data_IF_393922334367
#
_entry.id   IF_393922334367
#
_cell.length_a   1.000
_cell.length_b   1.000
_cell.length_c   1.000
_cell.angle_alpha   90.00
_cell.angle_beta   90.00
_cell.angle_gamma   90.00
#
_symmetry.space_group_name_H-M   'P 1'
#
loop_
_entity.id
_entity.type
_entity.pdbx_description
1 polymer ?
#
# COMPACT_ATOMS: atom_id res chain seq x y z
N UNK A 1 41.28 -13.17 39.25
CA UNK A 1 40.30 -13.48 40.15
C UNK A 1 38.97 -13.47 39.99
N UNK A 2 38.90 -15.14 40.63
CA UNK A 2 37.25 -15.28 40.30
C UNK A 2 36.37 -14.66 41.45
N UNK A 3 35.60 -14.02 40.86
CA UNK A 3 34.28 -13.00 41.08
C UNK A 3 33.38 -13.85 42.80
N UNK A 4 33.42 -13.31 43.72
CA UNK A 4 32.92 -13.54 44.90
C UNK A 4 30.91 -13.98 44.21
N UNK A 5 30.71 -14.79 44.90
CA UNK A 5 28.68 -15.27 44.72
C UNK A 5 27.86 -13.79 44.89
N UNK A 6 28.58 -12.44 46.05
CA UNK A 6 28.06 -11.45 46.12
C UNK A 6 28.03 -10.69 45.31
N UNK A 7 29.48 -10.47 44.20
CA UNK A 7 30.30 -9.56 43.22
C UNK A 7 29.20 -10.05 41.67
N UNK A 8 28.78 -11.75 41.64
CA UNK A 8 27.76 -12.11 40.55
C UNK A 8 26.15 -11.65 41.07
N UNK A 9 25.67 -10.98 41.96
CA UNK A 9 24.47 -10.03 42.09
C UNK A 9 24.01 -8.70 41.24
N UNK A 10 25.66 -8.40 40.78
CA UNK A 10 25.42 -7.02 40.17
C UNK A 10 25.87 -7.22 38.60
N UNK A 11 25.78 -8.25 38.01
CA UNK A 11 26.34 -8.52 36.78
C UNK A 11 24.91 -8.29 35.82
N UNK A 12 25.54 -7.50 34.70
CA UNK A 12 24.54 -7.50 33.99
C UNK A 12 24.95 -8.68 32.64
N UNK A 13 24.28 -9.09 31.31
CA UNK A 13 24.63 -10.26 30.75
C UNK A 13 24.71 -9.80 29.36
N UNK A 14 25.10 -9.65 28.35
CA UNK A 14 24.75 -9.20 26.93
C UNK A 14 25.17 -10.42 25.93
N UNK A 15 23.88 -11.00 25.02
CA UNK A 15 24.26 -11.85 24.19
C UNK A 15 23.82 -11.28 22.90
N UNK A 16 25.05 -11.80 22.40
CA UNK A 16 24.57 -11.79 20.35
C UNK A 16 25.09 -13.11 20.00
N UNK A 17 24.10 -13.27 19.08
CA UNK A 17 23.61 -14.61 18.43
C UNK A 17 23.69 -14.81 16.95
N UNK A 18 24.09 -15.52 16.36
CA UNK A 18 23.61 -15.98 14.61
C UNK A 18 23.29 -17.03 14.65
N UNK A 19 22.14 -17.68 13.91
CA UNK A 19 21.96 -18.69 13.65
C UNK A 19 21.04 -19.03 12.84
N UNK A 20 21.33 -19.81 12.49
CA UNK A 20 20.20 -20.87 10.84
C UNK A 20 19.10 -21.66 11.55
N UNK A 21 18.22 -22.20 11.16
CA UNK A 21 16.95 -22.95 11.58
C UNK A 21 16.05 -23.22 10.48
N UNK A 22 15.77 -24.47 10.62
CA UNK A 22 14.27 -25.12 9.92
C UNK A 22 13.04 -24.99 10.58
N UNK A 23 12.04 -24.38 10.03
CA UNK A 23 10.44 -24.16 10.85
C UNK A 23 9.65 -24.98 10.05
N UNK A 24 9.16 -26.11 10.29
CA UNK A 24 7.79 -27.08 10.15
C UNK A 24 6.61 -26.47 10.49
N UNK A 25 6.32 -25.97 9.09
CA UNK A 25 4.54 -25.42 9.69
C UNK A 25 3.14 -26.54 8.44
N UNK A 26 2.33 -26.50 9.25
CA UNK A 26 1.35 -26.79 8.23
C UNK A 26 1.73 -25.65 6.69
N UNK A 27 0.96 -26.35 5.95
CA UNK A 27 0.85 -25.56 4.32
C UNK A 27 0.26 -24.15 4.49
N UNK A 28 0.66 -23.25 4.36
CA UNK A 28 0.00 -21.88 4.47
C UNK A 28 -1.29 -22.33 3.71
N UNK A 29 -2.38 -21.53 4.61
CA UNK A 29 -3.56 -21.84 3.98
C UNK A 29 -4.62 -20.16 4.61
N UNK A 30 -4.67 -19.27 3.52
CA UNK A 30 -5.81 -17.73 3.53
C UNK A 30 -6.92 -18.18 4.73
N UNK A 31 -7.69 -19.72 4.88
CA UNK A 31 -8.96 -19.57 5.72
C UNK A 31 -8.35 -19.71 7.00
N UNK A 32 -7.05 -20.18 7.15
CA UNK A 32 -6.66 -20.44 8.96
C UNK A 32 -5.94 -19.33 9.29
N UNK A 33 -6.69 -18.92 10.72
CA UNK A 33 -6.52 -17.79 11.67
C UNK A 33 -5.15 -18.07 12.20
N UNK A 34 -4.56 -19.31 12.78
CA UNK A 34 -3.73 -19.64 13.64
C UNK A 34 -3.31 -20.70 12.56
N UNK A 35 -1.84 -20.45 12.79
CA UNK A 35 -0.89 -21.63 12.49
C UNK A 35 0.42 -21.96 13.19
N UNK A 36 0.34 -23.21 14.02
CA UNK A 36 1.46 -24.04 14.79
C UNK A 36 2.49 -24.15 13.69
N UNK A 37 3.58 -23.61 14.42
CA UNK A 37 4.60 -24.25 13.56
C UNK A 37 6.02 -25.03 14.86
N UNK A 38 6.79 -25.56 14.57
CA UNK A 38 8.12 -25.98 15.57
C UNK A 38 9.05 -25.98 14.45
N UNK A 39 10.65 -25.57 15.20
CA UNK A 39 11.80 -25.75 14.08
C UNK A 39 13.16 -25.80 15.04
N UNK A 40 13.68 -26.39 14.13
CA UNK A 40 15.11 -26.38 15.10
C UNK A 40 16.29 -25.61 14.27
N UNK A 41 17.05 -25.48 15.11
CA UNK A 41 18.37 -24.60 14.71
C UNK A 41 19.87 -25.04 15.27
N UNK A 42 20.83 -24.23 14.74
CA UNK A 42 21.64 -24.08 15.08
C UNK A 42 22.44 -22.66 15.30
N UNK A 43 22.68 -22.06 16.63
CA UNK A 43 22.62 -20.66 16.67
C UNK A 43 24.44 -20.46 17.46
N UNK A 44 25.18 -19.97 17.08
CA UNK A 44 26.66 -19.40 17.31
C UNK A 44 26.59 -18.32 18.37
N UNK A 45 26.64 -18.27 19.42
CA UNK A 45 26.22 -17.13 20.57
C UNK A 45 27.95 -16.85 21.19
N UNK A 46 27.61 -15.11 21.48
CA UNK A 46 28.74 -15.28 22.44
C UNK A 46 28.46 -14.32 23.35
N UNK A 47 28.31 -14.55 24.52
CA UNK A 47 27.78 -13.69 26.13
C UNK A 47 29.14 -13.47 26.90
N UNK A 48 28.90 -11.87 27.13
CA UNK A 48 29.69 -10.82 27.52
C UNK A 48 28.69 -10.55 29.11
N UNK A 49 29.63 -10.94 30.33
CA UNK A 49 28.95 -10.45 31.74
C UNK A 49 29.66 -9.04 31.59
N UNK A 50 29.17 -8.27 32.20
CA UNK A 50 29.70 -7.12 32.93
C UNK A 50 28.97 -6.41 34.25
N UNK A 51 30.58 -6.10 34.95
CA UNK A 51 29.37 -5.75 36.76
C UNK A 51 30.19 -4.20 36.47
N UNK A 52 29.54 -3.69 37.99
CA UNK A 52 30.12 -2.37 37.85
C UNK A 52 31.45 -2.96 38.92
N UNK A 53 32.00 -2.29 38.51
CA UNK A 53 33.43 -2.92 39.93
C UNK A 53 34.27 -1.79 40.06
N UNK A 54 34.35 -1.32 39.56
CA UNK A 54 35.26 0.36 39.50
C UNK A 54 34.32 1.64 39.45
N UNK A 55 35.01 2.42 40.01
CA UNK A 55 34.46 4.11 39.76
C UNK A 55 34.77 4.79 38.64
N UNK A 56 33.67 5.94 38.17
CA UNK A 56 34.54 6.76 37.41
C UNK A 56 35.88 7.01 36.90
N UNK A 57 36.89 6.98 38.05
CA UNK A 57 38.13 7.25 38.30
C UNK A 57 38.89 5.89 38.27
N UNK A 58 38.35 4.76 38.02
CA UNK A 58 38.75 3.63 37.92
C UNK A 58 39.64 2.94 39.62
N UNK A 59 39.18 3.59 40.51
CA UNK A 59 38.99 2.81 41.72
C UNK A 59 38.29 1.75 42.07
N UNK A 60 38.51 0.54 42.66
CA UNK A 60 38.16 -0.73 42.74
C UNK A 60 37.00 -0.23 43.55
N UNK A 61 35.55 -0.92 43.48
CA UNK A 61 34.56 -1.12 44.87
C UNK A 61 34.22 -2.60 45.51
N UNK A 62 34.23 -2.82 46.23
CA UNK A 62 33.64 -4.25 47.17
C UNK A 62 32.71 -4.41 47.78
N UNK A 63 32.09 -5.32 47.30
CA UNK A 63 30.19 -5.25 48.00
C UNK A 63 31.07 -6.67 48.87
N UNK A 64 30.45 -5.59 50.23
CA UNK A 64 30.17 -6.52 51.76
C UNK A 64 29.05 -7.61 52.10
N UNK A 65 29.12 -8.27 52.96
CA UNK A 65 27.85 -9.11 53.54
C UNK A 65 26.61 -8.24 53.10
N UNK A 66 26.84 -7.10 54.23
CA UNK A 66 26.10 -6.07 54.65
C UNK A 66 25.02 -6.02 53.35
N UNK A 67 25.35 -5.98 52.09
CA UNK A 67 24.67 -5.41 51.06
C UNK A 67 25.04 -4.00 50.80
N UNK A 68 25.49 -3.38 51.48
CA UNK A 68 26.89 -2.08 50.88
C UNK A 68 28.06 -2.19 50.42
N UNK A 69 28.61 -1.46 49.31
CA UNK A 69 29.66 -1.23 48.42
C UNK A 69 30.71 -0.59 49.27
N UNK A 70 31.59 -0.66 49.46
CA UNK A 70 33.01 -0.03 49.91
C UNK A 70 34.05 -0.06 49.35
N UNK A 71 35.27 0.69 49.71
CA UNK A 71 36.38 1.54 48.70
C UNK A 71 37.50 0.48 48.89
N UNK A 72 37.30 -0.58 50.24
CA UNK A 72 37.83 -1.80 50.24
C UNK A 72 37.54 -3.24 50.64
N UNK A 73 37.89 -4.26 50.38
CA UNK A 73 37.63 -5.96 50.98
C UNK A 73 37.08 -5.93 52.11
N UNK A 74 36.29 -6.72 52.03
CA UNK A 74 35.81 -6.87 53.84
C UNK A 74 36.82 -8.00 54.66
N UNK A 75 37.60 -8.28 53.69
CA UNK A 75 38.71 -9.29 54.38
C UNK A 75 39.91 -8.26 54.87
N UNK A 76 40.37 -7.47 54.48
CA UNK A 76 41.20 -6.58 54.35
C UNK A 76 41.80 -6.20 56.49
N UNK A 77 42.98 -5.89 56.49
CA UNK A 77 43.40 -5.43 57.75
C UNK A 77 42.47 -4.43 58.42
N UNK A 78 41.68 -4.86 59.40
CA UNK A 78 40.93 -3.09 60.05
C UNK A 78 39.91 -2.64 59.01
N UNK A 79 39.39 -3.58 58.01
CA UNK A 79 38.51 -3.13 56.85
C UNK A 79 37.34 -2.42 57.68
N UNK A 80 36.49 -2.86 58.74
CA UNK A 80 35.27 -2.56 59.46
C UNK A 80 35.73 -0.87 60.04
N UNK A 81 36.93 -0.47 59.99
CA UNK A 81 37.11 0.94 61.06
C UNK A 81 38.06 1.99 59.25
N UNK A 82 38.27 1.01 58.88
CA UNK A 82 39.09 2.30 57.73
C UNK A 82 37.84 2.72 56.28
N UNK A 83 37.07 1.64 56.08
CA UNK A 83 36.20 1.57 54.68
C UNK A 83 34.96 2.61 55.09
N UNK A 84 35.20 3.10 53.88
CA UNK A 84 34.47 4.12 53.39
C UNK A 84 33.10 3.68 52.63
N UNK A 85 31.79 3.91 52.66
CA UNK A 85 31.04 3.70 52.28
C UNK A 85 30.66 3.99 50.66
N UNK A 86 30.13 3.66 49.84
CA UNK A 86 30.32 4.33 48.32
C UNK A 86 28.48 3.77 47.84
N UNK A 87 28.19 4.68 47.21
CA UNK A 87 27.01 4.58 46.21
C UNK A 87 27.47 4.20 44.96
N UNK A 88 27.21 3.15 44.59
CA UNK A 88 27.23 2.63 43.01
C UNK A 88 26.24 3.25 42.27
N UNK A 89 27.13 3.85 41.14
CA UNK A 89 26.36 4.29 40.03
C UNK A 89 25.76 3.33 38.91
N UNK A 90 25.30 1.74 39.12
CA UNK A 90 25.17 0.84 38.73
C UNK A 90 25.73 0.61 36.86
N UNK A 91 26.62 1.51 36.62
CA UNK A 91 26.90 1.98 35.29
C UNK A 91 27.97 0.32 35.20
N UNK A 92 27.10 -0.37 34.45
CA UNK A 92 28.01 -1.79 33.82
C UNK A 92 29.18 -1.82 33.10
N UNK A 93 30.68 -0.92 33.69
CA UNK A 93 31.54 -0.99 32.80
C UNK A 93 32.78 -1.83 32.50
N UNK A 94 32.95 -2.86 33.56
CA UNK A 94 34.33 -3.78 33.59
C UNK A 94 33.05 -5.46 33.32
N UNK A 95 33.56 -5.70 31.91
CA UNK A 95 33.67 -7.23 31.31
C UNK A 95 34.36 -7.92 31.99
N UNK A 96 33.52 -9.19 32.71
CA UNK A 96 34.13 -9.71 33.42
C UNK A 96 34.43 -11.21 33.18
N UNK A 97 33.45 -11.86 32.51
CA UNK A 97 33.64 -12.90 31.23
C UNK A 97 33.20 -12.68 30.08
N UNK A 98 33.68 -13.43 29.16
CA UNK A 98 33.19 -13.82 27.95
C UNK A 98 33.20 -15.30 27.18
N UNK A 99 32.05 -15.44 26.84
CA UNK A 99 32.51 -16.86 26.07
C UNK A 99 31.48 -17.01 25.15
N UNK A 100 32.10 -18.19 24.22
CA UNK A 100 31.44 -18.41 22.91
C UNK A 100 31.40 -19.59 23.29
N UNK A 101 29.79 -19.74 22.73
CA UNK A 101 29.09 -21.18 22.98
C UNK A 101 28.55 -21.19 21.45
N UNK A 102 28.14 -22.98 21.52
CA UNK A 102 26.73 -23.65 20.05
C UNK A 102 26.01 -23.81 20.92
N UNK A 103 24.80 -23.03 20.67
CA UNK A 103 23.32 -23.71 20.96
C UNK A 103 22.27 -24.30 19.74
N UNK A 104 21.68 -25.20 20.11
CA UNK A 104 20.85 -25.47 19.49
C UNK A 104 19.23 -25.53 19.81
N UNK A 105 18.93 -23.78 19.39
CA UNK A 105 17.62 -24.11 20.02
C UNK A 105 16.09 -24.78 18.85
N UNK A 106 15.38 -25.42 20.02
CA UNK A 106 14.21 -26.09 19.73
C UNK A 106 12.87 -24.79 19.93
N UNK A 107 12.52 -25.09 19.04
CA UNK A 107 11.49 -23.42 18.89
C UNK A 107 9.97 -23.75 18.71
N UNK A 108 8.89 -23.62 19.17
CA UNK A 108 7.64 -23.84 19.10
C UNK A 108 6.49 -22.79 19.15
N UNK A 109 5.85 -22.22 18.02
CA UNK A 109 5.43 -21.07 17.84
C UNK A 109 3.86 -20.95 17.46
N UNK A 110 3.30 -19.98 17.13
CA UNK A 110 1.88 -19.93 16.33
C UNK A 110 2.00 -18.51 16.16
N UNK A 111 1.76 -18.48 14.59
CA UNK A 111 1.53 -17.42 13.56
C UNK A 111 -0.29 -17.17 13.57
N UNK A 112 -0.47 -16.05 13.92
CA UNK A 112 -1.97 -14.93 13.61
C UNK A 112 -1.57 -14.52 12.59
N UNK A 113 -2.83 -15.09 11.20
CA UNK A 113 -2.98 -14.59 9.83
C UNK A 113 -3.99 -13.33 9.96
N UNK A 114 -3.37 -12.09 10.16
CA UNK A 114 -4.35 -11.11 10.63
C UNK A 114 -4.66 -10.52 8.90
N UNK A 115 -4.12 -10.48 7.94
CA UNK A 115 -4.08 -10.25 7.02
C UNK A 115 -3.62 -11.30 5.74
N UNK A 116 -4.04 -11.44 4.33
CA UNK A 116 -2.50 -12.22 3.61
C UNK A 116 -1.22 -12.52 3.59
N UNK A 117 -0.74 -10.70 3.89
CA UNK A 117 0.65 -10.08 3.92
C UNK A 117 1.21 -9.72 5.64
N UNK A 118 0.07 -9.61 6.36
CA UNK A 118 0.50 -9.47 8.11
C UNK A 118 -0.03 -10.55 8.74
N UNK A 119 0.98 -11.21 9.39
CA UNK A 119 0.63 -11.80 10.90
C UNK A 119 1.62 -11.84 12.43
N UNK A 120 0.45 -11.89 13.04
CA UNK A 120 1.78 -11.63 14.06
C UNK A 120 2.14 -13.08 14.65
N UNK A 121 2.99 -13.33 15.43
CA UNK A 121 3.87 -14.37 16.01
C UNK A 121 3.99 -14.28 17.32
N UNK A 122 4.04 -15.64 17.90
CA UNK A 122 4.50 -15.78 19.10
C UNK A 122 5.17 -16.85 19.23
N UNK A 123 6.25 -16.95 19.91
CA UNK A 123 6.84 -18.21 20.04
C UNK A 123 7.93 -18.19 20.83
N UNK A 124 7.83 -19.85 21.22
CA UNK A 124 8.79 -19.90 22.58
C UNK A 124 10.13 -20.64 22.18
N UNK A 125 11.18 -20.60 22.42
CA UNK A 125 12.72 -21.00 22.01
C UNK A 125 13.44 -22.06 23.96
N UNK A 126 13.78 -22.84 23.44
CA UNK A 126 14.52 -23.50 24.37
C UNK A 126 16.18 -23.45 24.06
N UNK A 127 17.47 -22.86 24.59
CA UNK A 127 18.24 -23.23 23.68
C UNK A 127 19.21 -24.30 24.75
N UNK A 128 19.21 -25.51 24.33
CA UNK A 128 19.77 -26.60 24.57
C UNK A 128 21.72 -26.70 23.93
N UNK A 129 22.99 -26.23 25.19
CA UNK A 129 24.32 -26.31 25.15
C UNK A 129 25.05 -26.04 25.89
N UNK A 130 26.27 -26.14 26.07
CA UNK A 130 26.95 -26.02 27.00
C UNK A 130 27.17 -24.82 27.99
N UNK A 131 26.71 -23.50 27.41
CA UNK A 131 26.25 -23.15 28.45
C UNK A 131 25.10 -22.09 27.61
N UNK A 132 24.32 -22.33 27.70
CA UNK A 132 22.84 -21.74 27.75
C UNK A 132 22.30 -20.94 29.36
N UNK A 133 23.49 -21.08 30.14
CA UNK A 133 23.34 -20.12 31.53
C UNK A 133 23.56 -18.72 31.50
N UNK A 134 22.67 -17.82 32.21
CA UNK A 134 22.63 -16.23 32.89
C UNK A 134 23.87 -16.95 34.07
N UNK A 135 24.40 -17.96 34.62
CA UNK A 135 25.08 -17.96 35.85
C UNK A 135 25.24 -19.50 35.53
N UNK A 136 26.92 -19.62 34.92
CA UNK A 136 27.80 -20.66 34.64
C UNK A 136 27.88 -21.53 35.86
N UNK A 137 27.76 -22.06 36.18
CA UNK A 137 28.10 -22.81 37.69
C UNK A 137 28.83 -24.18 37.30
N UNK A 138 30.33 -23.96 38.20
CA UNK A 138 30.62 -25.28 37.52
C UNK A 138 30.48 -26.82 37.60
N UNK A 139 30.53 -27.56 36.93
CA UNK A 139 29.75 -29.12 36.74
C UNK A 139 27.83 -29.21 36.77
N UNK A 140 27.71 -28.13 36.35
CA UNK A 140 25.95 -27.78 36.06
C UNK A 140 25.38 -27.60 34.52
N UNK A 141 24.75 -28.06 33.67
CA UNK A 141 24.32 -27.49 32.99
C UNK A 141 22.86 -26.94 32.70
N UNK A 142 22.68 -25.47 32.42
CA UNK A 142 21.60 -24.50 32.64
C UNK A 142 21.24 -24.62 31.21
N UNK A 143 20.04 -24.31 31.09
CA UNK A 143 18.80 -23.96 29.94
C UNK A 143 18.57 -22.61 29.55
N UNK A 144 18.49 -21.84 28.82
CA UNK A 144 17.97 -20.24 28.65
C UNK A 144 16.71 -20.61 27.70
N UNK A 145 15.70 -20.32 28.19
CA UNK A 145 14.41 -20.44 27.97
C UNK A 145 14.22 -19.20 27.45
N UNK A 146 13.68 -18.98 25.77
CA UNK A 146 12.91 -17.41 25.84
C UNK A 146 11.78 -17.33 24.93
N UNK A 147 10.76 -16.27 25.56
CA UNK A 147 9.76 -16.25 24.63
C UNK A 147 9.43 -14.72 23.96
N UNK A 148 9.40 -15.01 22.59
CA UNK A 148 9.24 -13.96 22.03
C UNK A 148 7.93 -13.72 21.28
N UNK A 149 7.61 -12.54 20.76
CA UNK A 149 6.25 -11.88 19.98
C UNK A 149 6.72 -11.21 18.92
N UNK A 150 5.91 -10.76 17.86
CA UNK A 150 6.61 -9.94 16.67
C UNK A 150 5.55 -9.92 15.66
N UNK A 151 5.46 -8.66 14.89
CA UNK A 151 5.06 -8.91 14.01
C UNK A 151 5.59 -9.23 12.40
N UNK A 152 4.79 -9.71 11.59
CA UNK A 152 5.62 -10.13 10.15
C UNK A 152 4.50 -9.52 8.77
N UNK A 153 6.14 -9.59 7.63
CA UNK A 153 5.02 -9.38 6.85
C UNK A 153 5.63 -9.95 5.80
N UNK A 154 4.79 -10.96 4.78
CA UNK A 154 4.67 -11.71 3.64
C UNK A 154 4.97 -11.20 2.41
N UNK A 155 6.06 -11.41 2.08
CA UNK A 155 6.83 -10.86 0.44
C UNK A 155 6.46 -12.07 0.03
N UNK A 156 5.83 -11.64 -1.32
CA UNK A 156 5.50 -12.76 -2.52
C UNK A 156 4.33 -11.78 -3.35
N UNK A 157 3.73 -12.29 -4.83
CA UNK A 157 2.60 -12.35 -5.29
C UNK A 157 1.34 -12.58 -4.75
N UNK A 158 1.95 -14.56 -4.22
CA UNK A 158 0.94 -15.23 -3.59
C UNK A 158 0.25 -14.79 -2.13
N UNK A 159 0.94 -14.04 -1.74
CA UNK A 159 0.22 -13.53 -0.46
C UNK A 159 -0.20 -11.83 -0.50
N UNK A 160 -1.06 -11.76 -1.92
CA UNK A 160 -1.22 -10.62 -2.29
C UNK A 160 -2.74 -11.02 -1.86
N UNK A 161 -3.44 -9.40 -1.57
CA UNK A 161 -5.07 -9.75 -1.17
C UNK A 161 -5.42 -10.15 -2.43
N UNK A 162 -6.34 -11.51 -2.13
CA UNK A 162 -6.90 -12.07 -3.13
C UNK A 162 -7.72 -11.21 -3.98
N UNK A 163 -7.32 -11.36 -5.37
CA UNK A 163 -8.04 -10.31 -6.15
C UNK A 163 -9.12 -11.09 -6.08
N UNK A 164 -10.26 -10.17 -6.08
CA UNK A 164 -11.64 -11.24 -6.27
C UNK A 164 -11.29 -11.54 -7.82
N UNK A 165 -11.91 -12.55 -8.15
CA UNK A 165 -11.91 -13.34 -8.94
C UNK A 165 -13.08 -13.54 -9.47
N UNK A 166 -13.86 -12.46 -10.01
CA UNK A 166 -14.94 -12.79 -10.27
C UNK A 166 -15.26 -13.36 -10.74
N UNK A 167 -16.61 -14.15 -10.40
CA UNK A 167 -17.32 -15.26 -11.26
C UNK A 167 -17.02 -15.13 -12.29
N UNK A 168 -17.13 -16.63 -13.08
CA UNK A 168 -16.74 -16.66 -14.77
C UNK A 168 -17.73 -16.43 -15.17
N UNK A 169 -19.26 -16.49 -14.61
CA UNK A 169 -20.38 -16.02 -15.39
C UNK A 169 -20.61 -14.23 -15.43
N UNK A 170 -19.76 -13.32 -14.83
CA UNK A 170 -19.30 -11.88 -14.39
C UNK A 170 -18.40 -11.42 -15.53
N UNK A 171 -17.62 -12.79 -15.91
CA UNK A 171 -16.73 -12.31 -17.08
C UNK A 171 -16.93 -12.66 -18.47
N UNK A 172 -17.94 -13.47 -18.44
CA UNK A 172 -18.96 -13.55 -19.61
C UNK A 172 -19.61 -12.46 -20.10
N UNK A 173 -20.00 -11.41 -19.15
CA UNK A 173 -20.77 -10.21 -18.98
C UNK A 173 -19.97 -8.90 -19.76
N UNK A 174 -18.65 -9.37 -20.49
CA UNK A 174 -17.99 -8.58 -21.51
C UNK A 174 -19.42 -8.55 -23.13
N UNK A 175 -19.94 -8.07 -22.63
CA UNK A 175 -21.18 -6.94 -23.98
C UNK A 175 -19.72 -6.78 -24.81
N UNK A 176 -19.91 -7.34 -26.42
CA UNK A 176 -19.66 -6.88 -27.72
C UNK A 176 -21.17 -6.09 -28.37
N UNK A 177 -20.80 -4.97 -28.16
CA UNK A 177 -22.63 -4.25 -28.17
C UNK A 177 -22.71 -3.69 -29.43
N UNK A 178 -21.60 -4.02 -30.26
CA UNK A 178 -21.61 -3.71 -32.28
C UNK A 178 -21.36 -5.08 -32.37
N UNK A 179 -20.88 -6.05 -31.93
CA UNK A 179 -20.88 -7.06 -32.36
C UNK A 179 -19.68 -7.70 -33.53
N UNK A 180 -18.67 -6.88 -33.42
CA UNK A 180 -17.24 -7.09 -34.38
C UNK A 180 -16.36 -7.76 -33.69
N UNK A 181 -16.62 -8.66 -33.06
CA UNK A 181 -15.68 -10.02 -32.36
C UNK A 181 -14.90 -9.47 -31.39
N UNK A 182 -14.96 -7.93 -30.55
CA UNK A 182 -14.24 -7.20 -30.02
C UNK A 182 -14.55 -7.24 -28.72
N UNK A 183 -14.83 -7.54 -27.32
CA UNK A 183 -15.33 -6.64 -26.45
C UNK A 183 -15.49 -5.44 -25.88
N UNK A 184 -16.58 -4.94 -25.82
CA UNK A 184 -16.83 -3.24 -24.99
C UNK A 184 -15.51 -2.61 -24.48
N UNK A 185 -14.86 -3.53 -23.44
CA UNK A 185 -13.82 -3.25 -22.39
C UNK A 185 -12.18 -3.25 -23.03
N UNK A 186 -12.51 -3.91 -24.39
CA UNK A 186 -11.03 -4.04 -25.44
C UNK A 186 -11.06 -3.18 -26.57
N UNK A 187 -12.53 -2.94 -27.06
CA UNK A 187 -12.95 -2.31 -28.02
C UNK A 187 -12.59 -0.68 -27.71
N UNK A 188 -11.57 -0.29 -28.81
CA UNK A 188 -11.50 1.03 -29.55
C UNK A 188 -12.69 2.03 -30.11
N UNK A 189 -13.10 1.54 -30.62
CA UNK A 189 -14.30 2.27 -31.76
C UNK A 189 -15.96 1.21 -31.23
N UNK A 190 -16.19 1.71 -31.03
CA UNK A 190 -17.97 1.02 -30.09
C UNK A 190 -18.83 0.89 -30.70
N UNK A 191 -18.71 1.26 -32.26
CA UNK A 191 -20.21 1.80 -33.26
C UNK A 191 -19.23 1.05 -34.71
N UNK A 192 -18.71 0.16 -34.82
CA UNK A 192 -18.18 -0.63 -36.12
C UNK A 192 -19.29 -1.64 -36.32
N UNK A 193 -19.92 -1.49 -37.59
CA UNK A 193 -20.63 -2.19 -38.61
C UNK A 193 -20.72 -3.44 -38.58
N UNK A 194 -21.68 -3.88 -38.11
CA UNK A 194 -21.77 -5.39 -38.00
C UNK A 194 -21.23 -6.13 -39.69
N UNK A 195 -20.09 -6.87 -39.20
CA UNK A 195 -19.83 -7.29 -40.48
C UNK A 195 -18.49 -6.80 -41.35
N UNK A 196 -17.75 -5.86 -40.46
CA UNK A 196 -16.99 -4.41 -41.22
C UNK A 196 -16.17 -5.93 -40.31
N UNK A 197 -14.23 -5.92 -41.36
CA UNK A 197 -13.28 -6.44 -41.06
C UNK A 197 -12.58 -5.40 -39.90
N UNK A 198 -12.41 -5.83 -38.83
CA UNK A 198 -11.88 -5.01 -37.50
C UNK A 198 -10.22 -5.52 -36.84
N UNK A 199 -9.29 -4.67 -36.70
CA UNK A 199 -8.38 -4.86 -35.87
C UNK A 199 -8.30 -5.50 -34.37
N UNK A 200 -7.26 -5.79 -33.91
CA UNK A 200 -7.48 -6.34 -32.76
C UNK A 200 -7.77 -5.28 -31.44
N UNK A 201 -7.97 -4.37 -31.81
CA UNK A 201 -8.50 -3.28 -31.03
C UNK A 201 -10.31 -2.89 -31.32
N UNK A 202 -10.80 -3.79 -32.14
CA UNK A 202 -12.41 -3.69 -33.09
C UNK A 202 -12.55 -1.96 -33.70
N UNK A 203 -10.98 -1.74 -34.24
CA UNK A 203 -11.58 -0.47 -35.03
C UNK A 203 -11.49 -1.23 -36.10
N UNK A 204 -12.23 -0.75 -37.55
CA UNK A 204 -12.11 -0.92 -39.17
C UNK A 204 -10.80 -0.70 -39.43
N UNK A 205 -10.39 -1.89 -40.40
CA UNK A 205 -9.58 -1.78 -41.46
C UNK A 205 -9.28 -0.81 -42.14
N UNK A 206 -7.94 -0.06 -42.74
CA UNK A 206 -7.55 0.82 -43.76
C UNK A 206 -6.49 0.06 -44.39
N UNK A 207 -6.80 -0.65 -45.76
CA UNK A 207 -5.23 -1.23 -46.09
C UNK A 207 -4.60 -0.23 -46.83
N UNK A 208 -5.37 0.74 -47.92
CA UNK A 208 -4.00 1.49 -48.16
C UNK A 208 -3.47 2.88 -47.59
N UNK A 209 -4.34 3.13 -46.40
CA UNK A 209 -4.60 4.36 -45.35
C UNK A 209 -4.72 5.67 -46.01
N UNK A 210 -5.67 5.48 -46.81
CA UNK A 210 -6.03 6.39 -47.40
C UNK A 210 -7.14 7.41 -46.63
N UNK A 211 -7.39 7.08 -45.27
CA UNK A 211 -8.25 7.50 -44.12
C UNK A 211 -9.62 7.18 -44.54
N UNK A 212 -9.86 6.21 -45.38
CA UNK A 212 -11.24 5.62 -45.72
C UNK A 212 -11.40 3.95 -45.19
N UNK A 213 -12.29 3.30 -44.62
CA UNK A 213 -12.28 1.97 -43.76
C UNK A 213 -12.93 1.06 -45.08
N UNK A 214 -12.27 0.56 -45.20
CA UNK A 214 -11.80 -0.88 -46.52
C UNK A 214 -13.45 -1.61 -46.59
N UNK A 215 -14.54 -1.64 -45.58
CA UNK A 215 -15.86 -1.30 -46.47
C UNK A 215 -16.67 -0.65 -46.63
N UNK A 216 -16.25 0.65 -46.25
CA UNK A 216 -16.77 2.14 -47.46
C UNK A 216 -16.10 1.87 -48.51
N UNK A 217 -15.05 1.52 -48.80
CA UNK A 217 -13.79 2.44 -49.99
C UNK A 217 -14.35 1.54 -50.68
N UNK A 218 -14.64 2.19 -52.20
CA UNK A 218 -14.85 1.68 -53.85
C UNK A 218 -13.52 1.28 -54.06
N UNK A 219 -12.67 1.90 -53.79
CA UNK A 219 -11.20 1.66 -54.64
C UNK A 219 -9.98 1.47 -53.43
N UNK A 220 -10.23 -0.24 -53.04
CA UNK A 220 -9.10 -0.70 -51.94
C UNK A 220 -7.68 -0.22 -52.27
N UNK A 221 -7.59 0.10 -53.50
CA UNK A 221 -5.77 0.32 -53.47
C UNK A 221 -5.99 2.01 -53.73
N UNK A 222 -6.36 2.77 -53.64
CA UNK A 222 -6.12 4.16 -54.11
C UNK A 222 -4.72 4.35 -54.65
N UNK A 223 -4.70 4.88 -55.70
CA UNK A 223 -3.32 5.79 -56.52
C UNK A 223 -2.61 6.95 -55.52
N UNK A 224 -3.38 7.66 -55.10
CA UNK A 224 -2.89 8.83 -54.10
C UNK A 224 -3.99 8.88 -52.90
N UNK A 225 -3.42 9.20 -51.23
CA UNK A 225 -4.10 9.26 -50.37
C UNK A 225 -4.80 10.59 -50.12
N UNK A 226 -5.36 11.30 -51.25
CA UNK A 226 -6.63 11.92 -51.34
C UNK A 226 -7.70 11.64 -52.23
N UNK A 227 -8.81 11.29 -51.05
CA UNK A 227 -9.96 10.65 -51.83
C UNK A 227 -10.82 11.08 -51.53
N UNK A 228 -12.45 10.60 -51.84
CA UNK A 228 -13.53 11.44 -51.50
C UNK A 228 -14.14 11.04 -50.25
N UNK A 229 -15.23 10.66 -49.88
CA UNK A 229 -15.93 10.29 -48.08
C UNK A 229 -16.08 8.50 -49.37
N UNK A 230 -16.38 8.53 -50.28
CA UNK A 230 -16.15 6.85 -50.88
C UNK A 230 -15.18 5.90 -51.32
N UNK A 231 -14.08 6.78 -50.85
CA UNK A 231 -13.18 5.94 -51.27
C UNK A 231 -12.16 6.06 -52.88
N UNK A 232 -12.50 7.11 -53.40
CA UNK A 232 -12.59 7.06 -54.61
C UNK A 232 -11.30 8.47 -54.60
N UNK A 233 -10.32 7.96 -55.39
CA UNK A 233 -8.89 8.99 -55.66
C UNK A 233 -9.75 9.93 -56.89
N UNK A 234 -9.72 11.10 -56.64
CA UNK A 234 -10.47 11.93 -57.69
C UNK A 234 -8.67 12.62 -58.23
N UNK A 235 -8.72 13.44 -59.17
CA UNK A 235 -7.99 14.28 -59.79
C UNK A 235 -7.98 15.60 -59.42
N UNK A 236 -6.84 16.40 -59.79
CA UNK A 236 -6.59 17.65 -59.37
C UNK A 236 -8.26 18.67 -60.41
N UNK A 237 -8.52 18.71 -61.08
CA UNK A 237 -9.52 18.58 -62.08
C UNK A 237 -10.55 18.97 -60.70
N UNK A 238 -11.03 17.17 -60.49
CA UNK A 238 -12.17 17.28 -59.95
C UNK A 238 -12.21 17.67 -58.06
N UNK A 239 -11.12 18.11 -58.03
CA UNK A 239 -10.83 18.69 -56.57
C UNK A 239 -11.13 20.16 -56.05
N UNK A 240 -10.82 21.05 -57.44
CA UNK A 240 -11.10 22.23 -57.49
C UNK A 240 -12.20 22.01 -58.07
N UNK A 241 -12.73 21.62 -58.46
CA UNK A 241 -14.75 21.10 -58.59
C UNK A 241 -15.51 21.18 -57.41
N UNK A 242 -15.15 20.47 -56.52
CA UNK A 242 -15.60 20.31 -55.38
C UNK A 242 -15.09 21.36 -54.51
N UNK A 243 -14.21 22.27 -54.26
CA UNK A 243 -13.75 23.03 -52.99
C UNK A 243 -14.51 24.06 -53.97
N UNK A 244 -14.84 24.41 -55.18
CA UNK A 244 -15.74 25.64 -55.26
C UNK A 244 -17.27 25.26 -54.99
N UNK A 245 -17.53 24.49 -55.04
CA UNK A 245 -19.09 24.29 -54.15
C UNK A 245 -18.61 24.21 -52.82
N UNK A 246 -17.97 24.30 -52.17
CA UNK A 246 -17.70 24.36 -50.59
C UNK A 246 -18.04 25.62 -50.22
N UNK A 247 -17.13 26.78 -51.67
CA UNK A 247 -17.44 27.85 -51.37
C UNK A 247 -18.64 28.63 -51.07
N UNK A 248 -19.35 28.02 -51.75
CA UNK A 248 -20.84 28.39 -51.77
C UNK A 248 -21.80 27.97 -50.85
N UNK A 249 -21.62 26.92 -49.60
CA UNK A 249 -22.21 26.60 -48.70
C UNK A 249 -21.54 27.19 -47.41
N UNK A 250 -22.74 28.31 -46.84
CA UNK A 250 -22.55 28.65 -45.75
C UNK A 250 -23.18 27.53 -44.62
N UNK A 251 -21.58 27.49 -43.37
CA UNK A 251 -22.74 26.19 -42.41
C UNK A 251 -23.66 26.52 -41.54
N UNK A 252 -24.49 26.25 -41.16
CA UNK A 252 -25.76 26.43 -40.29
C UNK A 252 -24.83 26.39 -38.64
N UNK A 253 -25.32 27.87 -38.26
CA UNK A 253 -25.35 28.50 -37.23
C UNK A 253 -26.11 27.63 -35.69
N UNK A 254 -25.38 26.25 -35.37
CA UNK A 254 -25.88 25.64 -34.53
C UNK A 254 -26.44 26.69 -33.12
N UNK A 255 -27.47 27.09 -32.56
CA UNK A 255 -28.22 27.69 -31.60
C UNK A 255 -28.09 26.36 -30.45
N UNK A 256 -27.00 26.11 -29.49
CA UNK A 256 -27.11 25.54 -28.82
C UNK A 256 -27.92 25.53 -27.51
N UNK A 257 -29.19 25.93 -27.13
CA UNK A 257 -30.10 26.19 -25.87
C UNK A 257 -29.72 24.90 -24.82
N UNK A 258 -28.99 25.23 -23.99
CA UNK A 258 -28.34 24.37 -22.67
C UNK A 258 -30.02 24.71 -21.26
N UNK A 259 -31.15 24.19 -21.60
CA UNK A 259 -31.67 24.05 -20.53
C UNK A 259 -31.11 23.85 -19.26
N UNK A 260 -31.26 24.89 -18.11
CA UNK A 260 -30.79 24.27 -16.89
C UNK A 260 -32.27 24.76 -16.45
N UNK A 261 -32.39 22.75 -15.66
CA UNK A 261 -33.59 22.22 -14.86
C UNK A 261 -33.21 23.19 -13.33
N UNK A 262 -34.18 23.97 -12.90
CA UNK A 262 -33.73 23.86 -11.41
C UNK A 262 -34.23 22.98 -10.74
N UNK A 263 -33.81 22.50 -9.23
CA UNK A 263 -34.14 21.48 -8.48
C UNK A 263 -35.59 21.89 -7.97
N UNK A 264 -36.36 21.45 -8.12
CA UNK A 264 -38.05 21.06 -7.21
C UNK A 264 -39.24 22.15 -7.28
N UNK A 265 -40.18 21.79 -7.21
CA UNK A 265 -41.15 22.60 -7.03
C UNK A 265 -41.32 23.25 -5.67
N UNK A 266 -41.35 24.85 -5.67
CA UNK A 266 -40.96 25.72 -4.67
C UNK A 266 -43.00 26.69 -4.81
N UNK A 267 -43.90 26.09 -4.00
CA UNK A 267 -44.72 27.18 -3.71
C UNK A 267 -44.42 28.10 -3.15
N UNK A 268 -43.33 28.62 -3.18
CA UNK A 268 -43.25 30.15 -2.54
C UNK A 268 -43.54 31.55 -3.62
N UNK A 269 -44.46 32.07 -3.29
CA UNK A 269 -44.82 33.43 -3.98
C UNK A 269 -43.83 34.19 -3.75
N UNK A 270 -42.80 34.51 -4.57
CA UNK A 270 -42.19 35.72 -4.20
C UNK A 270 -42.34 36.97 -4.64
N UNK A 271 -42.58 38.27 -4.15
CA UNK A 271 -43.03 39.70 -4.29
C UNK A 271 -42.22 39.95 -5.63
N UNK A 272 -42.59 40.46 -7.16
CA UNK A 272 -42.05 40.81 -7.60
C UNK A 272 -42.04 42.15 -7.99
N UNK A 273 -40.95 42.76 -8.50
CA UNK A 273 -40.94 44.09 -8.87
C UNK A 273 -42.16 44.75 -9.83
N UNK A 274 -42.04 46.37 -9.84
CA UNK A 274 -42.64 46.69 -10.81
C UNK A 274 -42.71 46.29 -12.13
N UNK A 275 -41.54 45.99 -12.22
CA UNK A 275 -41.09 45.44 -13.64
C UNK A 275 -41.28 44.11 -14.00
N UNK A 276 -41.34 43.66 -13.24
CA UNK A 276 -41.48 41.74 -13.59
C UNK A 276 -40.36 40.54 -12.84
N UNK A 277 -39.36 41.11 -12.28
CA UNK A 277 -37.74 40.91 -11.94
C UNK A 277 -39.13 40.17 -10.90
N UNK A 278 -37.90 38.91 -10.37
CA UNK A 278 -37.63 38.75 -8.48
C UNK A 278 -36.29 39.14 -8.16
N UNK A 279 -36.51 38.77 -7.00
CA UNK A 279 -35.21 39.72 -6.25
C UNK A 279 -33.44 39.37 -6.67
N UNK A 280 -33.48 37.77 -7.11
CA UNK A 280 -32.39 36.99 -7.56
C UNK A 280 -32.31 37.87 -8.81
N UNK A 281 -33.24 38.00 -9.64
CA UNK A 281 -32.77 39.12 -11.14
C UNK A 281 -32.16 40.44 -10.74
N UNK A 282 -32.97 40.73 -10.05
CA UNK A 282 -32.17 42.54 -9.58
C UNK A 282 -31.19 42.13 -9.29
N UNK A 283 -30.23 40.81 -8.43
CA UNK A 283 -29.25 41.04 -8.41
C UNK A 283 -28.52 40.39 -9.05
N UNK A 284 -28.77 39.79 -10.12
CA UNK A 284 -27.64 39.27 -11.37
C UNK A 284 -27.34 40.14 -12.21
N UNK A 285 -29.11 41.58 -12.21
CA UNK A 285 -28.21 42.72 -13.35
C UNK A 285 -27.79 43.43 -12.38
N UNK A 286 -27.29 44.11 -11.45
CA UNK A 286 -26.66 44.56 -10.74
C UNK A 286 -25.29 43.73 -10.87
N UNK A 287 -25.17 42.61 -10.55
CA UNK A 287 -23.78 42.01 -10.54
C UNK A 287 -23.04 42.18 -11.84
N UNK A 288 -24.09 41.84 -13.22
CA UNK A 288 -23.41 41.30 -14.69
C UNK A 288 -23.49 42.88 -15.50
N UNK A 289 -24.12 43.85 -15.34
CA UNK A 289 -24.79 44.56 -16.29
C UNK A 289 -25.21 44.39 -17.07
N UNK A 290 -26.03 45.59 -17.82
CA UNK A 290 -27.34 45.75 -19.10
C UNK A 290 -27.20 45.26 -20.20
N UNK A 291 -25.99 44.66 -20.37
CA UNK A 291 -25.75 44.08 -21.73
C UNK A 291 -25.96 42.48 -22.68
N UNK A 292 -27.26 42.17 -22.22
CA UNK A 292 -28.13 41.03 -22.60
C UNK A 292 -29.29 41.35 -22.85
N UNK A 293 -29.84 41.06 -24.29
CA UNK A 293 -30.96 41.27 -24.87
C UNK A 293 -32.47 40.14 -24.35
N UNK A 294 -33.05 41.03 -23.22
CA UNK A 294 -33.77 40.10 -22.46
C UNK A 294 -35.18 39.93 -23.21
N UNK A 295 -35.31 38.71 -24.65
CA UNK A 295 -36.47 38.64 -25.42
C UNK A 295 -37.77 37.88 -24.80
N UNK A 296 -38.42 39.02 -24.55
CA UNK A 296 -39.57 38.71 -23.59
C UNK A 296 -40.48 37.80 -24.33
N UNK A 297 -40.39 36.32 -23.33
CA UNK A 297 -41.28 35.31 -23.61
C UNK A 297 -42.79 35.52 -23.47
N UNK A 298 -43.86 35.78 -23.89
CA UNK A 298 -44.60 35.86 -23.40
C UNK A 298 -45.56 34.45 -22.96
N UNK A 299 -45.81 34.13 -21.71
CA UNK A 299 -45.91 33.03 -21.34
C UNK A 299 -47.22 32.58 -22.08
N UNK A 300 -48.16 31.32 -22.21
CA UNK A 300 -49.11 31.32 -22.67
C UNK A 300 -49.92 30.57 -21.37
N UNK A 301 -51.03 31.11 -21.55
CA UNK A 301 -51.67 30.36 -20.00
C UNK A 301 -52.10 28.61 -21.11
N UNK A 302 -52.49 28.14 -20.41
CA UNK A 302 -53.32 26.65 -20.93
C UNK A 302 -54.65 27.08 -20.74
N UNK A 303 -55.33 26.38 -21.82
CA UNK A 303 -56.65 26.66 -21.92
C UNK A 303 -56.97 25.77 -20.93
N UNK A 304 -58.23 26.38 -20.19
CA UNK A 304 -59.16 25.94 -19.26
C UNK A 304 -59.98 24.58 -20.11
N UNK A 305 -60.26 23.24 -20.52
CA UNK A 305 -60.79 22.48 -20.76
C UNK A 305 -61.92 21.84 -19.75
N UNK A 306 -63.40 22.24 -20.46
CA UNK A 306 -64.45 21.41 -19.80
C UNK A 306 -64.29 20.26 -19.14
#
# INVERSE_FOLDING_TARGET
MALTASDRRHETSEWYGIGAGLRFHTPFDNSKFIQPWIGFGINFMQQSNFADLADSDGNAYFYWNNGKVYNIAEDANNAHLVAQELDPDYTYESRTAAQRNIAIPIRMGVNLNLTPRVYASAAFAMMAGAEASLDPRPGYTDMLTTAQAGIGIRLGRDYAEPRIEMPIELAELGNDYDQDGVKDNRDRCPATPLGAQVDKRGCPTDIDKDGVADFEDLEPFSPHTRVNMQGIALSEAQWEAVAAQRKNQKAPTLEVFQRIEAPENTTEVHAVSTGGLTPAEVRLLRSFGTEKSVVKVKAQRPADKP
#
